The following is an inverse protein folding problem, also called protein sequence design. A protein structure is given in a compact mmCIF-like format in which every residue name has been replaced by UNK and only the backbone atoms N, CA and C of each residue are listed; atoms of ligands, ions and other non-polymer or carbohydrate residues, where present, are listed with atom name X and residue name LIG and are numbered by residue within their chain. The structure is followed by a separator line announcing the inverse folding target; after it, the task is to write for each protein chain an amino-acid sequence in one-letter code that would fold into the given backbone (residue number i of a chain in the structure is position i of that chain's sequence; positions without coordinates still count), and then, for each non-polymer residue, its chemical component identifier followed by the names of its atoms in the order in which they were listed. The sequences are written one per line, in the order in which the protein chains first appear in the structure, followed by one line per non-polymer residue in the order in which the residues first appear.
data_IF_307032085483
#
_entry.id   IF_307032085483
#
_cell.length_a   1.000
_cell.length_b   1.000
_cell.length_c   1.000
_cell.angle_alpha   90.00
_cell.angle_beta   90.00
_cell.angle_gamma   90.00
#
_symmetry.space_group_name_H-M   'P 1'
#
loop_
_entity.id
_entity.type
_entity.pdbx_description
1 polymer ?
#
# COMPACT_ATOMS: atom_id res chain seq x y z
N UNK A 1 -13.05 -14.82 21.54
CA UNK A 1 -11.96 -15.10 22.99
C UNK A 1 -12.49 -14.02 24.16
N UNK A 2 -12.18 -14.46 25.19
CA UNK A 2 -12.29 -13.73 26.45
C UNK A 2 -11.27 -13.31 26.64
N UNK A 3 -11.70 -11.67 26.76
CA UNK A 3 -10.80 -10.16 26.64
C UNK A 3 -10.13 -10.54 28.25
N UNK A 4 -8.72 -10.71 27.89
CA UNK A 4 -8.03 -10.59 28.87
C UNK A 4 -7.77 -9.03 29.70
N UNK A 5 -7.96 -9.02 30.99
CA UNK A 5 -7.46 -7.42 31.30
C UNK A 5 -6.69 -7.40 31.44
N UNK A 6 -6.15 -5.99 30.68
CA UNK A 6 -4.53 -5.37 30.87
C UNK A 6 -4.45 -4.42 31.49
N UNK A 7 -5.13 -4.51 32.38
CA UNK A 7 -4.79 -3.19 34.40
C UNK A 7 -3.47 -3.89 34.52
N UNK A 8 -3.69 -5.53 34.59
CA UNK A 8 -2.25 -5.48 35.67
C UNK A 8 -0.81 -5.38 34.87
N UNK A 9 -0.74 -5.87 33.33
CA UNK A 9 0.23 -5.16 32.11
C UNK A 9 0.59 -3.73 32.41
N UNK A 10 -0.05 -2.61 33.30
CA UNK A 10 -0.10 -0.94 32.87
C UNK A 10 1.31 -0.92 32.86
N UNK A 11 2.20 -1.45 33.86
CA UNK A 11 3.36 -0.63 33.94
C UNK A 11 4.48 -0.94 32.92
N UNK A 12 3.99 -2.50 32.15
CA UNK A 12 4.56 -3.24 31.41
C UNK A 12 4.52 -2.51 30.08
N UNK A 13 3.57 -2.30 29.53
CA UNK A 13 3.07 -1.21 28.62
C UNK A 13 3.75 0.22 28.75
N UNK A 14 3.88 1.06 30.06
CA UNK A 14 4.33 2.05 29.74
C UNK A 14 6.02 2.29 29.63
N UNK A 15 6.24 0.92 30.38
CA UNK A 15 7.64 0.95 29.86
C UNK A 15 8.20 0.71 28.54
N UNK A 16 7.08 0.25 27.52
CA UNK A 16 7.52 -0.54 26.63
C UNK A 16 7.48 1.08 25.55
N UNK A 17 6.01 1.55 25.68
CA UNK A 17 5.59 2.80 24.98
C UNK A 17 6.86 3.86 25.26
N UNK A 18 7.43 3.65 26.32
CA UNK A 18 8.87 4.50 26.49
C UNK A 18 10.19 4.04 25.86
N UNK A 19 10.02 2.89 25.61
CA UNK A 19 11.01 2.62 24.54
C UNK A 19 10.75 2.34 22.93
N UNK A 20 9.59 3.19 22.74
CA UNK A 20 9.11 3.38 21.44
C UNK A 20 8.74 2.13 20.88
N UNK A 21 8.21 1.30 21.85
CA UNK A 21 7.70 0.03 21.00
C UNK A 21 5.92 0.07 20.31
N UNK A 22 5.98 0.06 19.39
CA UNK A 22 4.66 0.37 18.72
C UNK A 22 3.47 -0.95 19.51
N UNK A 23 2.27 -0.14 18.73
CA UNK A 23 1.30 -1.18 19.72
C UNK A 23 0.86 -2.22 19.40
N UNK A 24 0.81 -2.53 18.15
CA UNK A 24 1.06 -3.89 16.86
C UNK A 24 2.08 -4.79 17.77
N UNK A 25 3.35 -4.63 18.05
CA UNK A 25 4.03 -5.12 19.22
C UNK A 25 3.81 -5.92 20.58
N UNK A 26 3.20 -4.46 20.98
CA UNK A 26 2.86 -4.75 22.66
C UNK A 26 1.32 -5.91 21.98
N UNK A 27 0.58 -5.57 21.46
CA UNK A 27 -0.70 -6.70 21.21
C UNK A 27 -0.23 -8.19 20.84
N UNK A 28 1.13 -7.96 20.06
CA UNK A 28 1.31 -9.81 19.87
C UNK A 28 2.01 -10.38 21.27
N UNK A 29 2.86 -9.19 21.91
CA UNK A 29 3.33 -9.85 23.09
C UNK A 29 2.21 -9.97 24.45
N UNK A 30 1.17 -9.56 24.67
CA UNK A 30 -0.14 -9.73 25.64
C UNK A 30 -0.95 -10.46 24.81
N UNK A 31 -0.84 -11.17 23.61
CA UNK A 31 -1.75 -11.81 23.08
C UNK A 31 -3.42 -11.34 23.34
N UNK A 32 -3.25 -9.87 22.50
CA UNK A 32 -4.43 -9.08 22.67
C UNK A 32 -4.67 -8.33 21.68
N UNK A 33 -5.86 -7.55 21.06
CA UNK A 33 -6.22 -7.14 19.82
C UNK A 33 -5.30 -5.46 19.68
N UNK A 34 -4.42 -5.05 18.60
CA UNK A 34 -4.02 -4.13 18.48
C UNK A 34 -4.98 -2.94 18.76
N UNK A 35 -6.79 -3.09 18.79
CA UNK A 35 -7.88 -2.02 18.98
C UNK A 35 -7.53 -2.04 20.56
N UNK A 36 -7.48 -3.37 21.35
CA UNK A 36 -7.73 -3.05 22.82
C UNK A 36 -6.15 -2.45 23.27
N UNK A 37 -5.19 -2.43 22.76
CA UNK A 37 -3.73 -1.23 23.06
C UNK A 37 -4.15 -0.11 22.80
N UNK A 38 -5.14 0.12 21.61
CA UNK A 38 -5.23 1.52 21.86
C UNK A 38 -6.01 2.42 22.84
N UNK A 39 -7.48 1.85 22.72
CA UNK A 39 -8.38 2.07 23.54
C UNK A 39 -7.42 1.84 25.28
N UNK A 40 -6.67 0.74 25.43
CA UNK A 40 -6.19 1.23 27.15
C UNK A 40 -5.34 2.45 26.95
N UNK A 41 -4.42 2.43 26.23
CA UNK A 41 -3.55 3.73 26.08
C UNK A 41 -4.50 5.03 26.08
N UNK A 42 -5.48 5.40 25.54
CA UNK A 42 -6.34 5.90 25.35
C UNK A 42 -7.05 6.41 26.94
N UNK A 43 -7.30 5.28 27.83
CA UNK A 43 -7.49 4.89 28.83
C UNK A 43 -6.51 5.63 30.30
N UNK A 44 -5.87 5.21 29.61
CA UNK A 44 -4.73 5.68 30.40
C UNK A 44 -3.64 6.79 30.25
N UNK A 45 -3.52 7.39 29.51
CA UNK A 45 -3.06 8.73 28.66
C UNK A 45 -1.57 7.97 28.50
N UNK A 46 -1.47 7.70 28.09
CA UNK A 46 -0.17 7.25 27.26
C UNK A 46 -0.08 7.54 26.03
N UNK A 47 -0.15 8.73 25.73
CA UNK A 47 0.37 8.75 24.57
C UNK A 47 2.29 8.39 24.22
N UNK A 48 2.38 8.48 23.30
CA UNK A 48 4.07 8.08 22.57
C UNK A 48 5.14 9.40 23.13
N UNK A 49 5.25 9.39 23.98
CA UNK A 49 6.76 10.92 24.12
C UNK A 49 7.08 10.64 22.74
N UNK A 50 6.90 11.72 21.77
CA UNK A 50 7.54 12.17 20.98
C UNK A 50 9.02 12.28 21.46
N UNK A 51 9.82 12.01 20.69
CA UNK A 51 11.39 11.63 21.32
C UNK A 51 11.35 13.69 21.34
N UNK A 52 11.79 13.38 22.58
CA UNK A 52 12.40 15.14 22.49
C UNK A 52 13.71 15.70 21.33
N UNK A 53 13.13 16.27 20.44
CA UNK A 53 13.84 16.86 19.44
C UNK A 53 13.65 17.72 20.33
N UNK A 54 15.20 17.99 20.70
CA UNK A 54 15.66 19.69 20.80
C UNK A 54 16.04 19.93 19.49
N UNK A 55 15.06 21.01 18.96
CA UNK A 55 15.68 21.57 18.10
C UNK A 55 14.05 22.43 17.69
N UNK A 56 13.79 23.94 18.33
CA UNK A 56 13.63 24.67 17.81
C UNK A 56 11.47 24.99 18.93
N UNK A 57 11.90 25.75 19.51
CA UNK A 57 10.49 26.71 19.36
C UNK A 57 10.54 27.38 18.64
N UNK A 58 9.56 26.53 17.31
CA UNK A 58 8.87 27.53 16.45
C UNK A 58 8.28 28.71 16.95
N UNK A 59 8.87 30.43 17.02
CA UNK A 59 7.96 30.93 17.11
C UNK A 59 6.90 31.12 16.38
N UNK A 60 5.95 32.15 16.69
CA UNK A 60 4.77 32.15 15.52
C UNK A 60 4.86 33.46 15.12
N UNK A 61 5.78 33.29 13.20
CA UNK A 61 5.68 34.53 13.14
C UNK A 61 6.95 34.53 11.98
N UNK A 62 6.96 33.51 10.82
CA UNK A 62 8.36 33.94 10.13
C UNK A 62 7.33 33.60 8.51
N UNK A 63 6.51 34.30 8.13
CA UNK A 63 5.92 34.41 6.54
C UNK A 63 6.69 34.42 5.65
N UNK A 64 7.77 33.15 4.98
CA UNK A 64 8.31 33.25 3.61
C UNK A 64 7.43 32.35 2.38
N UNK A 65 7.55 33.60 1.97
CA UNK A 65 7.15 33.22 0.72
C UNK A 65 7.20 31.68 -0.15
N UNK A 66 7.08 30.41 0.54
CA UNK A 66 7.02 29.46 -0.08
C UNK A 66 6.12 29.32 -1.00
N UNK A 67 6.33 29.04 -2.35
CA UNK A 67 5.28 29.43 -3.70
C UNK A 67 4.64 28.06 -3.10
N UNK A 68 3.46 28.12 -3.29
CA UNK A 68 2.48 27.03 -3.54
C UNK A 68 2.78 26.03 -4.42
N UNK A 69 3.39 25.33 -4.53
CA UNK A 69 4.30 24.01 -5.49
C UNK A 69 2.59 23.60 -6.72
N UNK A 70 1.66 23.64 -5.85
CA UNK A 70 0.63 23.23 -6.60
C UNK A 70 -0.19 23.85 -7.58
N UNK A 71 -0.02 24.80 -7.43
CA UNK A 71 -0.06 25.89 -8.38
C UNK A 71 0.77 26.10 -9.77
N UNK A 72 1.66 25.43 -9.62
CA UNK A 72 2.69 24.63 -10.89
C UNK A 72 2.61 23.95 -10.96
N UNK A 73 1.96 22.63 -10.85
CA UNK A 73 1.68 21.24 -11.11
C UNK A 73 0.40 21.24 -11.93
N UNK A 74 -0.70 22.23 -11.66
CA UNK A 74 -2.32 22.53 -12.12
C UNK A 74 -1.73 23.10 -13.50
N UNK A 75 -1.38 24.07 -13.41
CA UNK A 75 -0.58 24.72 -14.92
C UNK A 75 -0.22 24.23 -16.23
N UNK A 76 1.02 23.12 -15.39
CA UNK A 76 1.35 21.83 -16.41
C UNK A 76 0.33 21.10 -17.03
N UNK A 77 -0.56 20.44 -16.05
CA UNK A 77 -1.76 19.81 -16.63
C UNK A 77 -2.67 20.15 -17.48
N UNK A 78 -2.72 21.20 -17.42
CA UNK A 78 -3.68 22.08 -18.36
C UNK A 78 -3.42 22.42 -19.75
N UNK A 79 -1.85 22.79 -19.59
CA UNK A 79 -1.44 23.09 -21.10
C UNK A 79 -0.96 21.79 -21.54
N UNK A 80 -0.91 20.57 -21.44
CA UNK A 80 -0.99 19.22 -21.48
C UNK A 80 -2.26 18.59 -22.18
N UNK A 81 -3.09 19.11 -21.33
CA UNK A 81 -4.36 18.71 -22.13
C UNK A 81 -4.92 19.36 -22.89
N UNK A 82 -4.52 21.06 -23.23
CA UNK A 82 -5.28 21.63 -24.67
C UNK A 82 -4.07 21.28 -25.93
N UNK A 83 -2.70 20.79 -25.55
CA UNK A 83 -2.06 20.78 -27.14
C UNK A 83 -2.43 19.62 -27.65
N UNK A 84 -2.82 18.21 -26.71
CA UNK A 84 -3.51 17.00 -26.90
C UNK A 84 -5.08 16.87 -27.34
N UNK A 85 -5.73 18.61 -27.39
CA UNK A 85 -7.35 18.71 -27.62
C UNK A 85 -6.93 19.43 -28.93
N UNK A 86 -5.79 20.16 -29.63
CA UNK A 86 -5.07 20.65 -30.82
C UNK A 86 -4.96 19.59 -32.02
N UNK A 87 -4.31 18.81 -31.11
CA UNK A 87 -4.04 17.22 -32.28
C UNK A 87 -4.69 16.38 -32.64
N UNK A 88 -5.70 15.96 -32.09
CA UNK A 88 -7.07 15.51 -32.16
C UNK A 88 -7.91 16.53 -33.36
N UNK A 89 -8.49 17.55 -33.63
CA UNK A 89 -9.14 18.78 -33.84
C UNK A 89 -8.85 18.15 -35.71
N UNK A 90 -7.29 18.22 -35.70
CA UNK A 90 -6.61 18.24 -37.11
C UNK A 90 -6.63 16.88 -37.81
N UNK A 91 -7.04 15.83 -37.35
CA UNK A 91 -7.31 14.49 -37.86
C UNK A 91 -8.97 14.39 -38.49
N UNK A 92 -9.49 14.76 -38.05
CA UNK A 92 -11.11 14.50 -38.17
C UNK A 92 -11.74 14.89 -39.53
N UNK A 93 -11.44 15.68 -40.12
CA UNK A 93 -12.17 16.26 -41.01
C UNK A 93 -11.85 15.78 -42.86
N UNK A 94 -11.62 14.70 -42.82
CA UNK A 94 -11.53 13.93 -44.41
C UNK A 94 -11.48 12.33 -43.92
N UNK A 95 -13.00 11.54 -44.42
CA UNK A 95 -12.93 10.63 -45.08
C UNK A 95 -14.96 10.49 -44.13
N UNK A 96 -15.78 11.72 -44.77
CA UNK A 96 -17.33 10.35 -44.80
C UNK A 96 -17.70 11.10 -46.61
N UNK A 97 -17.56 10.32 -47.79
CA UNK A 97 -17.81 10.00 -48.71
C UNK A 97 -18.61 8.56 -49.15
N UNK A 98 -19.91 8.34 -48.78
CA UNK A 98 -20.44 6.93 -48.70
C UNK A 98 -20.20 6.09 -50.27
N UNK A 99 -19.70 4.72 -50.12
CA UNK A 99 -20.73 4.11 -51.06
C UNK A 99 -20.76 2.58 -50.39
N UNK A 100 -21.73 1.98 -50.60
CA UNK A 100 -22.53 0.81 -50.78
C UNK A 100 -23.91 0.59 -50.62
N UNK A 101 -24.48 0.31 -51.71
CA UNK A 101 -25.67 0.14 -51.78
C UNK A 101 -26.03 -1.45 -52.19
N UNK A 102 -26.78 -2.53 -51.29
CA UNK A 102 -27.63 -3.37 -51.77
C UNK A 102 -27.19 -5.13 -50.93
N UNK A 103 -28.18 -5.43 -50.31
CA UNK A 103 -27.75 -6.69 -49.90
C UNK A 103 -29.15 -6.87 -48.83
N UNK A 104 -30.35 -7.30 -49.17
CA UNK A 104 -31.42 -7.79 -48.43
C UNK A 104 -31.17 -9.22 -48.03
N UNK A 105 -31.94 -9.44 -46.98
CA UNK A 105 -30.92 -10.68 -46.38
C UNK A 105 -31.76 -10.93 -45.32
N UNK A 106 -33.07 -11.74 -45.30
CA UNK A 106 -33.71 -12.32 -44.37
C UNK A 106 -33.59 -13.44 -43.53
N UNK A 107 -33.40 -13.14 -42.13
CA UNK A 107 -32.81 -14.80 -41.47
C UNK A 107 -33.21 -14.07 -39.75
N UNK A 108 -34.04 -15.35 -39.52
CA UNK A 108 -34.62 -15.43 -38.37
C UNK A 108 -34.16 -15.00 -36.86
N UNK A 109 -34.29 -13.84 -36.31
CA UNK A 109 -33.79 -13.20 -35.11
C UNK A 109 -33.74 -14.38 -33.48
N UNK A 110 -32.23 -15.12 -33.42
CA UNK A 110 -32.05 -15.66 -32.44
C UNK A 110 -32.04 -14.74 -30.92
N UNK A 111 -33.55 -14.94 -30.62
CA UNK A 111 -33.26 -13.95 -29.36
C UNK A 111 -32.40 -14.18 -28.12
N UNK A 112 -31.59 -13.02 -27.76
CA UNK A 112 -30.59 -12.80 -27.23
C UNK A 112 -30.79 -12.55 -25.81
N UNK A 113 -31.02 -13.82 -25.31
CA UNK A 113 -30.88 -14.01 -23.72
C UNK A 113 -29.27 -13.41 -22.74
N UNK A 114 -29.71 -12.22 -22.83
CA UNK A 114 -28.82 -11.72 -21.73
C UNK A 114 -29.01 -12.18 -20.23
N UNK A 115 -27.93 -13.11 -20.29
CA UNK A 115 -27.89 -13.28 -18.54
C UNK A 115 -26.48 -12.85 -18.69
N UNK A 116 -26.42 -11.06 -18.17
CA UNK A 116 -25.42 -10.23 -17.57
C UNK A 116 -25.83 -10.40 -15.99
N UNK A 117 -24.08 -11.32 -15.67
CA UNK A 117 -24.24 -12.10 -14.13
C UNK A 117 -22.79 -12.28 -14.15
N UNK A 118 -21.52 -11.33 -13.46
CA UNK A 118 -20.01 -11.58 -12.78
C UNK A 118 -19.27 -12.04 -13.61
N UNK A 119 -18.86 -10.65 -14.57
CA UNK A 119 -17.80 -10.70 -14.62
C UNK A 119 -17.40 -10.31 -13.69
N UNK A 120 -16.91 -11.36 -12.94
CA UNK A 120 -16.07 -11.55 -11.53
C UNK A 120 -14.98 -10.46 -11.52
N UNK A 121 -15.51 -9.32 -10.75
CA UNK A 121 -14.25 -8.91 -10.59
C UNK A 121 -13.17 -9.39 -9.94
N UNK A 122 -12.49 -10.06 -10.28
CA UNK A 122 -10.77 -10.34 -10.15
C UNK A 122 -10.85 -9.54 -8.91
N UNK A 123 -10.63 -10.40 -7.62
CA UNK A 123 -10.14 -9.51 -6.55
C UNK A 123 -9.02 -8.92 -6.21
N UNK A 124 -9.01 -7.63 -6.74
CA UNK A 124 -7.47 -7.60 -6.27
C UNK A 124 -6.67 -8.13 -5.10
N UNK A 125 -5.35 -8.97 -5.66
CA UNK A 125 -4.72 -9.66 -4.81
C UNK A 125 -4.92 -8.18 -3.24
N UNK A 126 -5.23 -8.81 -2.16
CA UNK A 126 -4.88 -7.46 -1.28
C UNK A 126 -3.16 -7.08 -1.26
N UNK A 127 -3.27 -5.96 -0.98
CA UNK A 127 -1.65 -5.47 -0.68
C UNK A 127 -1.40 -5.63 0.18
N UNK A 128 -0.05 -7.35 0.34
CA UNK A 128 0.58 -7.56 1.31
C UNK A 128 1.37 -6.40 2.36
N UNK A 129 1.08 -6.22 3.28
CA UNK A 129 2.27 -5.27 4.17
C UNK A 129 2.79 -5.98 4.94
N UNK A 130 4.27 -5.00 5.19
CA UNK A 130 5.15 -5.61 5.86
C UNK A 130 5.90 -4.68 6.74
N UNK A 131 6.49 -4.91 7.89
CA UNK A 131 6.70 -3.94 8.56
C UNK A 131 8.05 -4.31 9.00
N UNK A 132 9.30 -3.09 8.55
CA UNK A 132 10.48 -3.24 8.90
C UNK A 132 11.01 -2.29 10.35
N UNK A 133 11.46 -3.50 11.25
CA UNK A 133 11.80 -3.34 12.29
C UNK A 133 13.33 -2.62 12.46
N UNK A 134 13.77 -1.84 13.09
CA UNK A 134 15.15 -2.13 13.70
C UNK A 134 15.48 -1.46 14.70
N UNK A 135 15.95 -2.68 15.91
CA UNK A 135 16.05 -2.59 17.27
C UNK A 135 17.50 -2.62 17.78
N UNK A 136 18.64 -2.52 18.34
CA UNK A 136 19.01 -2.56 18.94
C UNK A 136 19.89 -3.98 18.88
N UNK A 137 19.23 -4.89 18.86
CA UNK A 137 19.68 -6.01 18.60
C UNK A 137 19.45 -6.86 17.34
N UNK A 138 19.22 -5.88 16.43
CA UNK A 138 19.22 -5.86 14.89
C UNK A 138 18.19 -5.47 13.86
N UNK A 139 18.11 -6.49 12.60
CA UNK A 139 17.00 -5.79 11.61
C UNK A 139 16.28 -6.93 11.89
N UNK A 140 14.66 -6.71 11.58
CA UNK A 140 13.61 -7.69 11.57
C UNK A 140 12.39 -7.32 10.95
N UNK A 141 12.39 -8.16 9.74
CA UNK A 141 11.16 -7.71 9.09
C UNK A 141 10.04 -9.08 9.59
N UNK A 142 8.57 -8.04 9.43
CA UNK A 142 7.80 -8.40 9.54
C UNK A 142 6.48 -8.76 9.03
N UNK A 143 5.84 -9.58 8.19
CA UNK A 143 4.79 -9.77 7.04
C UNK A 143 3.73 -10.21 7.75
N UNK A 144 2.39 -9.29 7.12
CA UNK A 144 1.29 -9.32 7.81
C UNK A 144 0.99 -10.97 7.76
N UNK A 145 -0.14 -11.53 8.97
CA UNK A 145 -0.43 -13.12 8.54
C UNK A 145 -1.04 -13.69 7.28
N UNK A 146 -1.95 -12.69 6.77
CA UNK A 146 -2.28 -12.77 5.45
C UNK A 146 -1.17 -13.39 4.51
N UNK A 147 0.13 -12.69 4.34
CA UNK A 147 0.70 -13.69 3.57
C UNK A 147 0.94 -14.87 2.97
N UNK A 148 0.42 -15.62 4.53
CA UNK A 148 0.25 -17.02 4.41
C UNK A 148 -0.50 -17.78 3.80
N UNK A 149 -1.38 -17.06 3.68
CA UNK A 149 -2.31 -17.37 2.55
C UNK A 149 -2.50 -17.05 1.00
N UNK A 150 -1.25 -16.11 1.20
CA UNK A 150 -1.24 -16.00 -0.52
C UNK A 150 -0.37 -16.97 -1.55
N UNK A 151 -1.05 -17.23 -2.23
CA UNK A 151 -0.93 -18.43 -3.25
C UNK A 151 0.68 -18.65 -3.99
N UNK A 152 1.28 -17.11 -3.99
CA UNK A 152 2.42 -16.55 -4.73
C UNK A 152 3.27 -16.48 -3.64
N UNK A 153 2.85 -16.80 -2.53
CA UNK A 153 4.32 -17.03 -1.21
C UNK A 153 4.33 -18.19 -1.03
N UNK A 154 3.11 -19.05 -1.38
CA UNK A 154 2.78 -20.26 -0.96
C UNK A 154 3.97 -21.37 -1.48
N UNK A 155 3.41 -20.80 -3.49
CA UNK A 155 4.03 -21.58 -4.42
C UNK A 155 5.78 -21.39 -4.36
N UNK A 156 6.31 -20.35 -3.96
CA UNK A 156 7.82 -19.69 -4.00
C UNK A 156 8.64 -19.99 -2.71
N UNK A 157 7.60 -19.75 -1.42
CA UNK A 157 8.35 -19.23 -0.18
C UNK A 157 8.08 -20.61 0.64
N UNK A 158 6.82 -21.35 0.90
CA UNK A 158 6.45 -22.60 1.58
C UNK A 158 7.71 -23.14 2.14
N UNK A 159 8.40 -23.38 3.11
CA UNK A 159 9.16 -24.20 3.73
C UNK A 159 10.63 -23.24 3.58
N UNK A 160 11.20 -22.60 3.08
CA UNK A 160 12.35 -22.22 2.68
C UNK A 160 12.93 -21.28 3.62
N UNK A 161 13.52 -21.65 5.02
CA UNK A 161 13.92 -21.13 5.68
C UNK A 161 14.70 -20.29 5.49
N UNK A 162 16.13 -20.22 4.62
CA UNK A 162 16.99 -19.64 4.68
C UNK A 162 17.02 -18.56 3.50
N UNK A 163 16.99 -17.45 3.81
CA UNK A 163 17.09 -16.47 2.86
C UNK A 163 18.18 -15.30 2.77
N UNK A 164 18.53 -15.12 1.55
CA UNK A 164 19.34 -14.09 1.24
C UNK A 164 19.05 -12.19 1.37
N UNK A 165 19.38 -11.32 2.04
CA UNK A 165 19.02 -9.94 2.10
C UNK A 165 19.70 -9.11 1.33
N UNK A 166 19.61 -8.03 0.40
CA UNK A 166 20.65 -7.79 0.02
C UNK A 166 19.66 -5.99 -0.42
N UNK A 167 20.64 -5.29 0.42
CA UNK A 167 20.16 -3.72 0.66
C UNK A 167 20.53 -2.95 -0.71
N UNK A 168 20.23 -2.28 -1.30
CA UNK A 168 20.36 -1.69 -2.18
C UNK A 168 19.80 -0.11 -2.16
N UNK A 169 20.37 1.21 -2.11
CA UNK A 169 20.08 1.90 -2.36
C UNK A 169 18.39 2.75 -2.38
N UNK A 170 17.27 1.51 -3.23
CA UNK A 170 15.87 2.31 -3.25
C UNK A 170 15.25 1.23 -2.71
N UNK A 171 15.60 -0.07 -3.19
CA UNK A 171 15.12 -1.09 -2.71
C UNK A 171 16.12 -2.38 -1.63
N UNK A 172 14.98 -3.33 -1.08
CA UNK A 172 15.27 -4.53 -0.30
C UNK A 172 15.16 -5.79 -1.04
N UNK A 173 16.09 -6.21 -1.40
CA UNK A 173 16.14 -7.65 -2.22
C UNK A 173 16.14 -8.73 -1.60
N UNK A 174 14.84 -9.72 -1.41
CA UNK A 174 15.21 -10.91 -0.46
C UNK A 174 14.92 -12.02 -1.40
N UNK A 175 15.94 -13.23 -1.57
CA UNK A 175 16.06 -13.92 -2.34
C UNK A 175 16.21 -15.19 -1.20
N UNK A 176 15.85 -16.54 -2.07
CA UNK A 176 16.12 -18.04 -1.53
C UNK A 176 17.77 -18.43 -1.36
N UNK A 177 18.29 -18.88 -0.10
CA UNK A 177 19.20 -19.12 -0.25
C UNK A 177 19.77 -20.18 -1.20
N UNK A 178 20.56 -20.33 -2.11
CA UNK A 178 20.77 -21.38 -3.14
C UNK A 178 20.27 -21.53 -4.59
N UNK A 179 19.41 -20.38 -4.56
CA UNK A 179 18.86 -20.32 -6.13
C UNK A 179 20.04 -18.96 -6.62
N UNK A 180 21.07 -18.94 -7.17
CA UNK A 180 21.81 -18.11 -7.70
C UNK A 180 20.82 -17.64 -9.08
N UNK A 181 20.70 -15.83 -9.08
CA UNK A 181 19.65 -15.74 -10.18
C UNK A 181 20.19 -15.92 -11.35
N UNK A 182 19.67 -16.67 -12.08
CA UNK A 182 19.82 -16.76 -13.63
C UNK A 182 19.98 -14.83 -14.08
N UNK A 183 21.06 -15.08 -14.82
CA UNK A 183 21.28 -13.55 -14.81
C UNK A 183 20.95 -13.74 -16.48
N UNK A 184 20.04 -13.63 -17.16
CA UNK A 184 19.60 -13.38 -18.60
C UNK A 184 20.65 -12.18 -19.28
N UNK A 185 21.71 -12.87 -20.02
CA UNK A 185 22.16 -12.35 -21.02
C UNK A 185 21.60 -10.98 -21.90
#
# INVERSE_FOLDING_TARGET
MARRSLKPQLNQIRTWVRQGRTDAWIAHQLDVSVGDIRSFKRDHELAPNEPDAGADSLAPGVDVDEPDLRAEDDALVAAALEAEAEDEDTTSDEDDAEDSENGDGDRPRKRRRGRRGGRGRRKRAPSLEGTFDHGDEGYGLWLDPAVQDDPVYAEHWAGHRPVTIVVEPERIVITRTGEEPEAEE
#
